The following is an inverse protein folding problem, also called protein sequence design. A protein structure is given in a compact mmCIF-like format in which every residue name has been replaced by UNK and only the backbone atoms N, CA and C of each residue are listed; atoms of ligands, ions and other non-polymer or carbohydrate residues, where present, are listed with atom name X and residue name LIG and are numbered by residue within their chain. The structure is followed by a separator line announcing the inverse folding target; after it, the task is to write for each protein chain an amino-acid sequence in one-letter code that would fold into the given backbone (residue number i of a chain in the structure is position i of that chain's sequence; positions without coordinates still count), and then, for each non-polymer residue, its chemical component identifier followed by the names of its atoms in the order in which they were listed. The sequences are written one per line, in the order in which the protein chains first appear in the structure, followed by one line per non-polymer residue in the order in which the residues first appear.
data_IF_908549806780
#
_entry.id   IF_908549806780
#
_cell.length_a   1.000
_cell.length_b   1.000
_cell.length_c   1.000
_cell.angle_alpha   90.00
_cell.angle_beta   90.00
_cell.angle_gamma   90.00
#
_symmetry.space_group_name_H-M   'P 1'
#
loop_
_entity.id
_entity.type
_entity.pdbx_description
1 polymer ?
#
# COMPACT_ATOMS: atom_id res chain seq x y z
N UNK A 1 6.85 34.13 0.81
CA UNK A 1 6.41 33.38 0.04
C UNK A 1 4.67 32.84 0.36
N UNK A 2 3.87 33.29 -0.46
CA UNK A 2 2.68 33.28 -0.45
C UNK A 2 2.21 31.82 -1.09
N UNK A 3 2.32 30.57 -0.96
CA UNK A 3 1.99 28.92 -1.63
C UNK A 3 0.44 29.30 -1.98
N UNK A 4 -0.05 29.56 -2.68
CA UNK A 4 -1.15 29.58 -3.30
C UNK A 4 -1.53 28.15 -3.56
N UNK A 5 -3.23 27.79 -4.00
CA UNK A 5 -3.20 26.23 -3.97
C UNK A 5 -2.73 25.99 -5.72
N UNK A 6 -2.10 27.14 -6.68
CA UNK A 6 -1.99 26.92 -7.64
C UNK A 6 -0.46 26.05 -7.89
N UNK A 7 0.39 25.95 -6.81
CA UNK A 7 1.70 25.26 -7.08
C UNK A 7 1.40 23.58 -7.06
N UNK A 8 0.07 23.38 -6.33
CA UNK A 8 0.22 22.01 -5.88
C UNK A 8 -0.37 21.81 -7.04
N UNK A 9 -1.68 22.31 -7.50
CA UNK A 9 -2.48 22.05 -8.57
C UNK A 9 -1.56 21.02 -9.90
N UNK A 10 -0.32 23.21 -10.05
CA UNK A 10 0.44 22.43 -10.90
C UNK A 10 1.06 21.36 -11.35
N UNK A 11 1.94 21.06 -9.89
CA UNK A 11 2.70 19.39 -9.24
C UNK A 11 1.39 17.71 -9.84
N UNK A 12 0.08 17.93 -9.50
CA UNK A 12 -0.45 17.15 -9.65
C UNK A 12 -1.07 17.27 -11.11
N UNK A 13 -1.81 18.67 -12.26
CA UNK A 13 -1.48 18.53 -13.37
C UNK A 13 -0.36 18.96 -14.22
N UNK A 14 0.99 18.74 -13.76
CA UNK A 14 2.26 18.23 -14.65
C UNK A 14 2.28 16.66 -14.86
N UNK A 15 1.98 16.35 -13.48
CA UNK A 15 1.97 14.77 -13.50
C UNK A 15 0.70 14.19 -14.29
N UNK A 16 0.10 14.52 -14.46
CA UNK A 16 -1.35 14.44 -15.57
C UNK A 16 -0.80 14.67 -17.00
N UNK A 17 -0.27 15.87 -17.37
CA UNK A 17 0.44 16.57 -18.44
C UNK A 17 1.28 15.81 -18.82
N UNK A 18 2.15 15.52 -18.44
CA UNK A 18 3.43 14.57 -18.78
C UNK A 18 3.19 13.13 -19.45
N UNK A 19 2.01 12.57 -18.39
CA UNK A 19 1.58 11.47 -18.62
C UNK A 19 0.88 11.42 -20.00
N UNK A 20 0.18 12.44 -20.00
CA UNK A 20 -0.44 13.22 -21.41
C UNK A 20 0.37 13.05 -22.65
N UNK A 21 1.05 13.59 -22.77
CA UNK A 21 2.60 14.06 -23.32
C UNK A 21 3.26 11.72 -23.93
N UNK A 22 2.64 11.02 -22.81
CA UNK A 22 3.57 10.16 -23.41
C UNK A 22 2.56 8.60 -23.66
N UNK A 23 1.36 8.86 -23.39
CA UNK A 23 0.25 8.55 -23.94
C UNK A 23 -0.57 8.78 -25.31
N UNK A 24 -0.06 9.91 -25.85
CA UNK A 24 -0.15 10.34 -27.21
C UNK A 24 0.64 10.07 -28.63
N UNK A 25 1.78 9.69 -27.70
CA UNK A 25 2.57 9.17 -28.95
C UNK A 25 1.97 8.13 -30.01
N UNK A 26 1.71 8.36 -31.56
CA UNK A 26 1.09 7.62 -32.19
C UNK A 26 2.32 5.95 -32.98
N UNK A 27 1.22 5.31 -32.31
CA UNK A 27 2.02 4.09 -32.65
C UNK A 27 2.47 4.21 -34.34
N UNK A 28 4.01 3.55 -34.19
CA UNK A 28 4.06 3.42 -35.96
C UNK A 28 3.49 2.65 -36.69
N UNK A 29 2.71 2.76 -37.97
CA UNK A 29 1.84 2.07 -38.80
C UNK A 29 2.91 1.74 -39.89
N UNK A 30 3.52 0.13 -39.22
CA UNK A 30 3.96 -0.52 -39.90
C UNK A 30 3.26 -0.97 -41.57
N UNK A 31 3.69 0.05 -42.33
CA UNK A 31 3.69 -0.26 -43.92
C UNK A 31 4.07 -1.51 -44.32
N UNK A 32 3.30 -2.59 -44.58
CA UNK A 32 3.51 -3.78 -45.01
C UNK A 32 3.66 -3.51 -46.64
N UNK A 33 4.94 -3.28 -47.22
CA UNK A 33 5.39 -3.28 -48.71
C UNK A 33 5.73 -4.51 -49.04
N UNK A 34 5.31 -5.65 -49.59
CA UNK A 34 6.08 -6.55 -50.72
C UNK A 34 7.17 -6.27 -51.11
N UNK A 35 8.24 -6.99 -51.13
CA UNK A 35 9.41 -7.29 -52.04
C UNK A 35 9.68 -8.13 -51.94
N UNK A 36 9.59 -9.33 -52.93
CA UNK A 36 10.50 -10.76 -52.53
C UNK A 36 11.77 -10.03 -52.88
N UNK A 37 12.54 -11.09 -52.51
CA UNK A 37 13.82 -11.99 -52.75
C UNK A 37 14.45 -12.96 -52.12
N UNK A 38 13.77 -14.11 -52.76
CA UNK A 38 13.84 -15.89 -52.11
C UNK A 38 16.38 -15.25 -52.33
N UNK A 39 16.58 -16.28 -50.71
CA UNK A 39 17.99 -17.05 -50.88
C UNK A 39 17.49 -17.83 -49.36
N UNK A 40 17.69 -18.90 -49.89
CA UNK A 40 17.82 -20.10 -48.37
C UNK A 40 19.63 -20.15 -48.29
N UNK A 41 19.93 -20.67 -47.49
CA UNK A 41 20.05 -21.69 -46.68
C UNK A 41 20.15 -22.35 -44.94
N UNK A 42 19.58 -23.87 -45.23
CA UNK A 42 19.21 -24.26 -43.87
C UNK A 42 20.03 -24.34 -42.98
N UNK A 43 19.93 -24.92 -41.80
CA UNK A 43 20.72 -26.00 -40.72
C UNK A 43 19.64 -25.88 -39.46
N UNK A 44 19.92 -27.24 -38.92
CA UNK A 44 18.62 -28.47 -38.48
C UNK A 44 18.13 -27.81 -37.08
N UNK A 45 16.75 -28.41 -36.87
CA UNK A 45 16.22 -28.63 -35.84
C UNK A 45 16.80 -30.08 -35.13
N UNK A 46 17.08 -30.09 -33.85
CA UNK A 46 17.50 -31.61 -33.12
C UNK A 46 16.16 -31.70 -32.27
N UNK A 47 15.20 -33.16 -32.71
CA UNK A 47 13.67 -33.33 -31.74
C UNK A 47 14.82 -34.35 -30.36
N UNK A 48 14.15 -33.83 -29.34
CA UNK A 48 14.51 -34.70 -28.29
C UNK A 48 13.84 -36.28 -28.26
N UNK A 49 14.05 -37.35 -27.91
CA UNK A 49 13.55 -38.66 -28.10
C UNK A 49 12.66 -39.00 -27.40
N UNK A 50 11.26 -39.45 -27.34
CA UNK A 50 10.32 -40.25 -26.87
C UNK A 50 10.79 -41.59 -26.26
N UNK A 51 10.29 -41.52 -24.89
CA UNK A 51 10.40 -43.14 -24.22
C UNK A 51 9.02 -43.55 -24.11
N UNK A 52 8.17 -44.64 -24.90
CA UNK A 52 7.29 -45.62 -24.23
C UNK A 52 7.18 -46.58 -23.50
N UNK A 53 6.31 -46.57 -22.90
CA UNK A 53 5.70 -47.74 -21.90
C UNK A 53 6.19 -48.71 -21.03
N UNK A 54 5.68 -48.48 -19.85
CA UNK A 54 5.63 -49.94 -19.01
C UNK A 54 4.67 -49.99 -18.08
N UNK A 55 3.57 -50.61 -18.33
CA UNK A 55 2.60 -50.90 -17.34
C UNK A 55 2.69 -51.87 -16.36
N UNK A 56 2.25 -51.66 -14.98
CA UNK A 56 2.01 -52.48 -14.01
C UNK A 56 0.48 -51.92 -12.99
N UNK A 57 -0.23 -53.33 -12.65
CA UNK A 57 -1.37 -52.48 -12.22
C UNK A 57 -1.55 -53.12 -10.27
N UNK A 58 -2.62 -53.02 -9.76
CA UNK A 58 -3.14 -52.09 -8.58
C UNK A 58 -3.34 -53.26 -7.74
N UNK A 59 -3.74 -52.25 -6.38
CA UNK A 59 -4.22 -53.14 -4.88
C UNK A 59 -3.29 -53.06 -4.10
N UNK A 60 -4.15 -52.61 -2.89
CA UNK A 60 -5.28 -52.35 -2.34
C UNK A 60 -5.31 -50.97 -1.12
N UNK A 61 -6.42 -50.42 -1.56
CA UNK A 61 -6.89 -49.52 0.09
C UNK A 61 -7.74 -50.62 0.85
N UNK A 62 -7.56 -49.98 2.48
CA UNK A 62 -8.89 -50.23 3.81
C UNK A 62 -8.88 -49.43 4.24
N UNK A 63 -10.44 -49.08 4.06
CA UNK A 63 -11.66 -48.08 4.90
C UNK A 63 -11.08 -48.78 6.26
N UNK A 64 -11.29 -48.06 7.50
CA UNK A 64 -11.79 -48.17 8.76
C UNK A 64 -12.73 -46.62 9.12
N UNK A 65 -13.70 -46.57 9.40
CA UNK A 65 -14.79 -45.46 10.12
C UNK A 65 -14.34 -45.64 11.81
N UNK A 66 -13.87 -44.68 12.08
CA UNK A 66 -13.77 -44.27 13.85
C UNK A 66 -13.97 -42.76 13.74
N UNK A 67 -15.28 -42.26 14.73
CA UNK A 67 -15.32 -40.72 14.95
C UNK A 67 -15.67 -40.68 16.19
N UNK A 68 -15.37 -39.73 17.13
CA UNK A 68 -14.40 -38.48 17.25
C UNK A 68 -14.44 -38.27 18.51
N UNK A 69 -12.86 -38.17 18.93
CA UNK A 69 -12.29 -37.40 19.85
C UNK A 69 -11.15 -36.57 19.47
N UNK A 70 -11.23 -35.21 19.30
CA UNK A 70 -10.37 -33.96 20.52
C UNK A 70 -9.05 -34.25 19.70
N UNK A 71 -7.93 -33.70 19.08
CA UNK A 71 -6.85 -33.25 19.23
C UNK A 71 -5.94 -32.60 18.01
N UNK A 72 -5.73 -31.02 18.83
CA UNK A 72 -5.16 -30.41 17.41
C UNK A 72 -4.08 -30.88 16.76
N UNK A 73 -3.72 -30.73 15.65
CA UNK A 73 -2.52 -29.81 14.83
C UNK A 73 -3.03 -29.78 13.05
N UNK A 74 -2.43 -28.98 12.94
CA UNK A 74 -2.16 -28.87 11.14
C UNK A 74 -1.03 -27.61 10.90
N UNK A 75 -0.26 -28.80 11.03
CA UNK A 75 1.16 -27.69 9.31
C UNK A 75 0.37 -28.36 8.10
N UNK A 76 0.40 -27.38 6.74
CA UNK A 76 1.97 -27.10 6.25
C UNK A 76 1.00 -25.69 5.33
N UNK A 77 1.60 -25.06 4.37
CA UNK A 77 2.28 -24.78 3.21
C UNK A 77 2.84 -23.69 3.03
N UNK A 78 4.26 -23.64 2.69
CA UNK A 78 5.03 -22.64 2.87
C UNK A 78 5.52 -22.38 1.41
N UNK A 79 5.50 -21.88 0.44
CA UNK A 79 6.43 -21.89 -1.05
C UNK A 79 7.41 -20.74 -0.99
N UNK A 80 8.70 -21.50 -1.18
CA UNK A 80 9.93 -20.75 -1.10
C UNK A 80 10.95 -20.31 -2.50
N UNK A 81 10.52 -19.35 -3.11
CA UNK A 81 11.36 -19.22 -4.12
C UNK A 81 12.54 -18.31 -4.08
N UNK A 82 14.12 -19.33 -4.04
CA UNK A 82 15.38 -18.33 -4.42
C UNK A 82 15.65 -18.18 -6.13
N UNK A 83 16.02 -17.22 -5.78
CA UNK A 83 17.38 -16.77 -7.00
C UNK A 83 18.86 -16.35 -6.41
N UNK A 84 19.56 -16.56 -7.21
CA UNK A 84 21.23 -16.91 -7.02
C UNK A 84 21.50 -15.20 -7.47
N UNK A 85 22.09 -14.66 -6.86
CA UNK A 85 22.72 -12.97 -7.60
C UNK A 85 24.54 -13.13 -7.00
N UNK A 86 24.94 -13.47 -8.23
CA UNK A 86 26.40 -13.69 -7.86
C UNK A 86 27.06 -11.93 -8.01
N UNK A 87 27.64 -11.25 -7.26
CA UNK A 87 28.31 -10.17 -7.66
C UNK A 87 29.92 -10.75 -7.68
N UNK A 88 30.78 -9.92 -9.05
CA UNK A 88 31.83 -9.92 -9.21
C UNK A 88 33.24 -8.97 -8.82
N UNK A 89 34.09 -8.93 -8.41
CA UNK A 89 35.07 -8.00 -7.97
C UNK A 89 36.43 -8.91 -8.10
N UNK A 90 37.83 -7.95 -8.78
CA UNK A 90 38.32 -8.27 -9.50
C UNK A 90 39.76 -9.15 -9.27
N UNK A 91 40.20 -9.82 -10.85
CA UNK A 91 41.54 -10.12 -11.26
C UNK A 91 42.81 -9.85 -10.28
N UNK A 92 43.50 -11.35 -10.29
CA UNK A 92 44.61 -11.31 -10.85
C UNK A 92 45.24 -13.09 -10.49
N UNK A 93 46.45 -13.47 -10.95
CA UNK A 93 46.23 -14.48 -11.78
C UNK A 93 46.69 -16.39 -11.83
N UNK A 94 46.21 -16.82 -12.12
CA UNK A 94 47.03 -18.22 -12.73
C UNK A 94 48.32 -18.94 -11.74
N UNK A 95 47.94 -20.45 -11.52
CA UNK A 95 48.85 -21.49 -11.55
C UNK A 95 47.60 -23.10 -11.28
N UNK A 96 47.82 -23.72 -11.79
CA UNK A 96 46.72 -25.19 -11.97
C UNK A 96 47.50 -26.34 -11.06
N UNK A 97 46.50 -27.37 -11.27
CA UNK A 97 45.39 -27.71 -10.08
C UNK A 97 46.12 -29.17 -9.48
N UNK A 98 45.34 -29.81 -8.29
CA UNK A 98 45.81 -31.00 -7.73
C UNK A 98 44.69 -31.29 -6.12
N UNK A 99 43.53 -32.13 -6.53
CA UNK A 99 42.84 -32.78 -5.11
C UNK A 99 42.04 -32.07 -3.90
N UNK A 100 40.77 -32.42 -4.16
CA UNK A 100 39.85 -32.72 -3.16
C UNK A 100 40.04 -31.64 -2.06
N UNK A 101 38.63 -30.83 -1.71
CA UNK A 101 38.33 -30.61 -0.01
C UNK A 101 36.64 -30.59 -0.08
N UNK A 102 36.20 -30.44 0.88
CA UNK A 102 34.72 -30.81 1.13
C UNK A 102 33.56 -29.96 0.80
N UNK A 103 31.97 -30.70 0.60
CA UNK A 103 31.30 -30.18 0.32
C UNK A 103 31.12 -28.46 0.64
N UNK A 104 31.00 -27.43 0.16
CA UNK A 104 30.39 -26.43 1.10
C UNK A 104 29.16 -26.21 1.35
N UNK A 105 28.85 -26.65 2.29
CA UNK A 105 27.12 -26.18 3.16
C UNK A 105 27.18 -24.85 2.63
N UNK A 106 25.99 -24.77 1.78
CA UNK A 106 25.57 -23.27 1.48
C UNK A 106 24.12 -23.02 2.85
N UNK A 107 24.16 -22.40 3.75
CA UNK A 107 23.63 -21.99 4.24
C UNK A 107 22.71 -20.77 4.08
N UNK A 108 21.43 -21.30 3.47
CA UNK A 108 20.42 -20.36 2.83
C UNK A 108 19.79 -19.82 4.42
N UNK A 109 20.57 -18.22 4.27
CA UNK A 109 19.46 -17.52 5.78
C UNK A 109 18.19 -17.29 4.99
N UNK A 110 17.18 -18.14 5.08
CA UNK A 110 15.42 -17.50 4.61
C UNK A 110 15.79 -15.81 5.89
N UNK A 111 15.70 -14.56 5.44
CA UNK A 111 15.41 -13.62 6.57
C UNK A 111 13.83 -13.46 6.23
N UNK A 112 13.60 -14.18 7.71
CA UNK A 112 11.59 -14.09 7.77
C UNK A 112 11.60 -12.54 8.00
N UNK A 113 10.86 -11.64 6.90
CA UNK A 113 10.71 -9.96 7.08
C UNK A 113 9.81 -10.34 8.36
N UNK A 114 10.36 -10.54 9.46
CA UNK A 114 9.59 -10.53 10.61
C UNK A 114 8.68 -9.09 10.35
N UNK A 115 7.21 -8.93 10.42
CA UNK A 115 6.35 -7.93 10.36
C UNK A 115 6.66 -7.51 11.83
N UNK A 116 7.20 -6.19 11.86
CA UNK A 116 7.66 -5.38 13.26
C UNK A 116 6.62 -5.51 13.73
N UNK A 117 6.77 -5.99 15.20
CA UNK A 117 5.66 -6.57 16.14
C UNK A 117 5.04 -4.61 16.58
N UNK A 118 3.29 -5.07 16.70
CA UNK A 118 2.89 -3.57 17.68
C UNK A 118 3.98 -3.21 18.91
N UNK A 119 3.60 -1.79 18.61
CA UNK A 119 4.83 -0.94 19.39
C UNK A 119 5.97 -0.78 19.39
N UNK A 120 6.76 -1.06 18.03
CA UNK A 120 8.15 -1.38 17.60
C UNK A 120 7.64 0.34 16.27
N UNK A 121 8.16 1.49 16.38
CA UNK A 121 8.13 2.36 15.58
C UNK A 121 9.11 2.31 15.35
N UNK A 122 9.18 2.70 13.51
CA UNK A 122 10.34 1.98 12.19
C UNK A 122 11.14 3.61 12.39
N UNK A 123 12.35 4.12 11.95
CA UNK A 123 13.15 5.15 11.72
C UNK A 123 13.02 5.56 10.19
N UNK A 124 12.15 6.95 9.77
CA UNK A 124 12.07 7.36 8.47
C UNK A 124 12.88 8.70 8.32
N UNK A 125 13.90 8.67 7.18
CA UNK A 125 14.60 9.91 6.84
C UNK A 125 13.91 10.59 6.18
N UNK A 126 13.43 11.39 6.52
CA UNK A 126 12.63 12.38 5.88
C UNK A 126 12.94 13.11 5.20
N UNK A 127 12.82 13.72 3.68
CA UNK A 127 13.89 14.53 2.55
C UNK A 127 13.54 15.92 3.19
N UNK A 128 13.66 16.94 2.00
CA UNK A 128 12.81 18.32 2.36
C UNK A 128 11.47 18.15 1.82
N UNK A 129 11.12 17.69 1.01
CA UNK A 129 9.99 17.98 0.35
C UNK A 129 8.75 17.27 1.17
N UNK A 130 8.97 15.94 2.05
CA UNK A 130 8.23 15.30 2.75
C UNK A 130 7.93 16.11 3.76
N UNK A 131 9.01 16.65 3.96
CA UNK A 131 8.88 17.60 5.61
C UNK A 131 7.76 19.36 5.24
N UNK A 132 8.39 19.59 3.75
CA UNK A 132 7.41 20.65 3.50
C UNK A 132 5.93 20.01 3.24
N UNK A 133 5.31 18.92 2.99
CA UNK A 133 4.19 18.83 2.77
C UNK A 133 3.51 18.02 4.12
N UNK A 134 4.32 17.61 4.91
CA UNK A 134 3.76 17.21 6.64
C UNK A 134 3.47 18.59 6.99
N UNK A 135 4.36 20.05 6.93
CA UNK A 135 4.35 21.18 7.36
C UNK A 135 2.85 22.00 6.76
N UNK A 136 2.50 21.81 5.55
CA UNK A 136 1.40 22.37 4.79
C UNK A 136 0.27 21.46 5.32
N UNK A 137 0.04 20.30 5.32
CA UNK A 137 -0.99 19.46 5.88
C UNK A 137 -1.45 19.51 7.89
N UNK A 138 -0.14 19.63 8.49
CA UNK A 138 -0.24 19.86 9.79
C UNK A 138 -0.82 21.62 10.13
N UNK A 139 -0.29 22.61 9.30
CA UNK A 139 -0.97 24.20 9.21
C UNK A 139 -2.38 24.55 8.83
N UNK A 140 -3.03 23.50 8.03
CA UNK A 140 -4.18 23.12 7.87
C UNK A 140 -4.90 22.50 8.83
N UNK A 141 -5.08 21.47 9.46
CA UNK A 141 -4.94 20.70 10.12
C UNK A 141 -5.07 21.63 11.80
N UNK A 142 -4.11 22.59 12.17
CA UNK A 142 -4.18 23.38 13.09
C UNK A 142 -5.05 24.64 13.47
N UNK A 143 -5.91 24.34 12.28
CA UNK A 143 -6.85 25.68 12.53
C UNK A 143 -7.79 25.32 12.85
N UNK A 144 -7.98 23.64 13.04
CA UNK A 144 -8.76 22.84 14.30
C UNK A 144 -8.41 22.60 15.23
N UNK A 145 -7.34 22.15 15.26
CA UNK A 145 -6.28 21.80 17.00
C UNK A 145 -6.82 22.30 17.92
N UNK A 146 -7.03 22.19 19.15
CA UNK A 146 -7.43 22.39 20.02
C UNK A 146 -6.04 22.80 21.10
N UNK A 147 -6.06 23.91 21.57
CA UNK A 147 -5.20 24.70 22.34
C UNK A 147 -4.63 25.62 21.38
N UNK A 148 -4.74 25.87 20.46
CA UNK A 148 -4.55 27.61 19.51
C UNK A 148 -3.08 27.86 19.54
N UNK A 149 -2.03 26.84 18.98
CA UNK A 149 -1.12 27.10 19.47
C UNK A 149 -0.78 28.03 17.68
N UNK A 150 -0.32 29.43 18.13
CA UNK A 150 0.28 30.02 16.59
C UNK A 150 1.61 29.56 16.67
N UNK A 151 1.96 28.98 15.73
CA UNK A 151 3.63 28.21 15.83
C UNK A 151 3.51 29.01 14.60
N UNK A 152 5.61 29.61 14.94
CA UNK A 152 5.89 30.70 14.01
C UNK A 152 7.03 29.61 13.34
N UNK A 153 6.96 28.45 13.24
CA UNK A 153 7.63 27.10 12.42
C UNK A 153 7.73 27.12 11.21
N UNK A 154 8.91 27.21 10.27
CA UNK A 154 8.68 27.40 8.77
C UNK A 154 8.42 26.00 8.30
N UNK A 155 8.03 25.74 7.02
CA UNK A 155 7.60 24.46 6.76
C UNK A 155 8.10 23.26 6.42
N UNK A 156 9.91 23.58 6.81
CA UNK A 156 10.66 22.28 7.00
C UNK A 156 11.29 22.29 8.43
N UNK A 157 10.79 23.04 9.40
CA UNK A 157 10.77 22.54 10.69
C UNK A 157 10.03 21.48 11.13
N UNK A 158 8.57 21.01 10.18
CA UNK A 158 7.91 20.17 10.47
C UNK A 158 8.69 18.51 10.72
N UNK A 159 8.19 17.63 11.44
CA UNK A 159 8.25 16.02 11.94
C UNK A 159 7.02 15.70 11.77
N UNK A 160 7.12 14.08 11.72
CA UNK A 160 6.19 13.09 11.21
C UNK A 160 5.62 13.27 12.79
N UNK A 161 6.13 13.25 13.93
CA UNK A 161 5.29 13.25 15.34
C UNK A 161 4.67 14.74 15.41
N UNK A 162 4.98 15.83 15.48
CA UNK A 162 4.83 16.76 15.39
C UNK A 162 3.34 16.95 14.71
N UNK A 163 3.51 16.06 13.07
CA UNK A 163 1.92 16.29 12.60
C UNK A 163 1.70 15.44 12.89
N UNK A 164 1.50 13.99 13.81
CA UNK A 164 0.40 13.33 14.24
C UNK A 164 -0.03 13.65 15.51
N UNK A 165 1.21 14.93 16.29
CA UNK A 165 0.24 15.31 17.47
C UNK A 165 -0.59 16.73 17.20
N UNK A 166 -0.89 17.36 15.60
CA UNK A 166 -1.86 18.04 15.16
C UNK A 166 -3.01 17.50 15.52
N UNK A 167 -2.93 16.26 14.58
CA UNK A 167 -4.01 15.09 14.37
C UNK A 167 -4.65 14.59 15.97
N UNK A 168 -3.68 14.56 16.76
CA UNK A 168 -4.20 14.38 18.37
C UNK A 168 -5.22 15.02 18.64
N UNK A 169 -4.93 16.53 18.69
CA UNK A 169 -5.42 17.94 18.90
C UNK A 169 -6.76 17.96 18.61
N UNK A 170 -6.84 17.80 17.03
CA UNK A 170 -7.62 17.76 16.48
C UNK A 170 -9.10 17.41 16.92
N UNK A 171 -8.29 15.87 17.16
CA UNK A 171 -9.40 14.62 17.61
C UNK A 171 -10.23 15.31 19.41
N UNK A 172 -9.38 16.10 20.12
CA UNK A 172 -9.66 16.70 21.65
C UNK A 172 -10.66 17.25 21.41
N UNK A 173 -12.13 16.81 22.17
CA UNK A 173 -13.04 17.40 22.49
C UNK A 173 -14.16 17.66 21.24
N UNK A 174 -13.97 16.56 20.27
CA UNK A 174 -14.74 16.28 19.14
C UNK A 174 -15.55 15.23 19.21
N UNK A 175 -16.79 14.51 18.67
CA UNK A 175 -17.14 13.44 18.05
C UNK A 175 -16.75 13.02 17.05
N UNK A 176 -16.82 11.49 16.96
CA UNK A 176 -16.05 11.03 15.53
C UNK A 176 -16.57 11.27 14.49
N UNK A 177 -18.25 12.01 14.76
CA UNK A 177 -18.66 12.52 12.97
C UNK A 177 -17.68 14.17 12.83
N UNK A 178 -17.67 14.93 14.44
CA UNK A 178 -16.73 16.16 13.85
C UNK A 178 -15.45 16.02 13.18
N UNK A 179 -14.83 14.27 13.75
CA UNK A 179 -13.61 14.74 13.74
C UNK A 179 -13.43 14.34 12.13
N UNK A 180 -14.34 13.52 11.55
CA UNK A 180 -14.44 13.42 10.32
C UNK A 180 -14.08 13.99 9.46
N UNK A 181 -15.54 15.34 9.88
CA UNK A 181 -15.80 16.39 9.10
C UNK A 181 -14.63 17.48 9.05
N UNK A 182 -14.12 17.51 9.74
CA UNK A 182 -12.48 18.75 9.88
C UNK A 182 -11.68 17.53 9.11
N UNK A 183 -11.17 16.57 8.93
CA UNK A 183 -10.38 16.00 7.93
C UNK A 183 -10.84 15.88 6.46
N UNK A 184 -11.80 15.64 6.46
CA UNK A 184 -12.97 15.97 5.29
C UNK A 184 -12.75 17.41 4.36
N UNK A 185 -12.66 18.11 5.90
CA UNK A 185 -12.42 20.03 5.42
C UNK A 185 -11.13 20.07 4.70
N UNK A 186 -10.17 19.40 5.47
CA UNK A 186 -8.66 19.83 5.16
C UNK A 186 -8.23 19.08 3.75
N UNK A 187 -8.75 17.77 3.53
CA UNK A 187 -8.44 17.52 2.36
C UNK A 187 -9.07 18.11 1.05
N UNK A 188 -10.73 18.58 1.50
CA UNK A 188 -11.65 19.71 0.44
C UNK A 188 -10.26 21.13 -0.10
N UNK A 189 -9.58 21.65 1.16
CA UNK A 189 -9.19 22.33 1.00
C UNK A 189 -7.49 22.81 0.74
N UNK A 190 -7.26 21.46 0.07
CA UNK A 190 -5.92 20.68 -0.51
C UNK A 190 -6.22 21.02 -1.80
N UNK A 191 -7.55 20.85 -2.50
CA UNK A 191 -7.62 21.13 -3.96
C UNK A 191 -8.00 22.57 -3.79
N UNK A 192 -8.31 22.84 -5.26
CA UNK A 192 -8.57 24.08 -5.75
C UNK A 192 -9.84 24.28 -6.02
N UNK A 193 -10.21 25.81 -5.83
CA UNK A 193 -11.42 25.75 -5.90
C UNK A 193 -12.36 25.10 -7.53
N UNK A 194 -13.75 24.58 -6.92
CA UNK A 194 -14.16 23.20 -7.88
C UNK A 194 -13.53 22.40 -8.66
N UNK A 195 -12.69 21.69 -7.79
CA UNK A 195 -12.19 20.17 -8.29
C UNK A 195 -12.52 18.90 -8.66
N UNK A 196 -13.07 19.06 -6.79
CA UNK A 196 -14.52 17.95 -6.76
C UNK A 196 -15.45 17.93 -7.94
N UNK A 197 -16.02 18.82 -8.20
CA UNK A 197 -17.27 18.41 -9.63
C UNK A 197 -16.59 18.43 -10.95
N UNK A 198 -15.04 18.55 -11.22
CA UNK A 198 -14.56 18.39 -12.24
C UNK A 198 -13.86 17.18 -12.25
N UNK A 199 -13.33 16.53 -11.37
CA UNK A 199 -12.68 15.59 -11.24
C UNK A 199 -14.09 13.92 -11.45
N UNK A 200 -15.00 14.17 -10.52
CA UNK A 200 -16.34 13.17 -10.89
C UNK A 200 -16.33 13.27 -12.65
N UNK A 201 -16.28 14.64 -13.22
CA UNK A 201 -17.16 14.44 -14.46
C UNK A 201 -15.82 13.64 -15.34
N UNK A 202 -14.72 13.76 -15.08
CA UNK A 202 -13.28 13.56 -15.65
C UNK A 202 -12.75 12.35 -15.53
N UNK A 203 -13.05 11.94 -14.43
CA UNK A 203 -12.75 10.57 -13.76
C UNK A 203 -13.86 9.00 -13.56
N UNK A 204 -14.37 9.16 -14.64
CA UNK A 204 -15.52 8.01 -13.88
C UNK A 204 -15.13 7.19 -13.37
N UNK A 205 -15.73 6.23 -12.52
CA UNK A 205 -14.94 5.12 -11.99
C UNK A 205 -14.99 3.94 -12.38
N UNK A 206 -13.85 3.63 -13.26
CA UNK A 206 -13.48 2.87 -14.19
C UNK A 206 -12.10 1.94 -13.65
N UNK A 207 -12.06 0.78 -13.92
CA UNK A 207 -10.82 -0.22 -13.91
C UNK A 207 -9.39 0.60 -14.15
N UNK A 208 -9.34 1.44 -15.06
CA UNK A 208 -8.32 2.23 -15.45
C UNK A 208 -8.05 3.52 -14.34
N UNK A 209 -9.30 3.87 -14.26
CA UNK A 209 -8.81 5.09 -12.96
C UNK A 209 -8.62 4.48 -11.78
N UNK A 210 -9.23 3.00 -11.31
CA UNK A 210 -8.63 2.72 -10.23
C UNK A 210 -7.29 2.12 -9.93
N UNK A 211 -6.96 1.01 -11.20
CA UNK A 211 -5.19 0.88 -11.34
C UNK A 211 -4.07 2.37 -11.46
N UNK A 212 -4.95 4.03 -11.86
CA UNK A 212 -3.93 4.88 -11.90
C UNK A 212 -3.92 5.24 -10.56
N UNK A 213 -4.86 5.51 -10.08
CA UNK A 213 -4.42 5.67 -8.64
C UNK A 213 -4.01 5.45 -7.66
N UNK A 214 -4.19 3.80 -7.65
CA UNK A 214 -3.26 2.65 -6.92
C UNK A 214 -1.86 2.60 -7.56
N UNK A 215 -1.36 3.00 -8.13
CA UNK A 215 -0.35 3.47 -8.71
C UNK A 215 0.28 4.49 -8.88
N UNK A 216 -0.28 5.71 -8.55
CA UNK A 216 0.22 6.99 -8.05
C UNK A 216 0.40 6.99 -6.44
N UNK A 217 -0.78 6.26 -5.63
CA UNK A 217 -0.36 6.65 -4.19
C UNK A 217 0.44 6.11 -4.00
N UNK A 218 1.82 4.91 -4.45
CA UNK A 218 2.31 4.09 -4.06
C UNK A 218 3.65 5.33 -3.85
N UNK A 219 4.15 6.06 -4.99
CA UNK A 219 5.10 6.85 -4.92
C UNK A 219 4.87 8.25 -4.28
N UNK A 220 3.81 8.96 -4.19
CA UNK A 220 3.04 10.25 -3.60
C UNK A 220 2.51 10.05 -2.57
N UNK A 221 2.47 9.01 -1.75
CA UNK A 221 1.66 8.96 -0.16
C UNK A 221 3.29 8.36 0.58
N UNK A 222 3.69 7.67 -0.15
CA UNK A 222 5.64 6.98 0.96
C UNK A 222 5.66 7.52 2.30
N UNK A 223 5.72 9.14 2.21
CA UNK A 223 6.28 9.77 3.67
C UNK A 223 4.68 9.86 4.31
N UNK A 224 3.82 9.90 3.95
CA UNK A 224 2.44 9.69 4.74
C UNK A 224 2.26 8.22 5.45
N UNK A 225 2.13 7.13 4.49
CA UNK A 225 1.37 6.07 5.24
C UNK A 225 2.93 4.63 5.14
N UNK A 226 3.91 5.41 4.49
CA UNK A 226 5.19 4.56 4.92
C UNK A 226 5.63 3.26 3.53
N UNK A 227 6.02 2.49 3.32
CA UNK A 227 6.50 1.72 2.22
C UNK A 227 5.13 1.11 2.05
N UNK A 228 4.66 0.45 0.41
CA UNK A 228 3.49 0.35 -0.06
C UNK A 228 3.68 -0.22 -1.47
N UNK A 229 2.96 -1.09 -2.24
CA UNK A 229 2.87 -1.56 -3.04
C UNK A 229 1.81 -2.35 -3.87
N UNK A 230 1.71 -2.37 -5.01
CA UNK A 230 0.32 -2.21 -5.99
C UNK A 230 0.47 -3.45 -6.17
N UNK A 231 -0.70 -4.25 -5.38
CA UNK A 231 -1.50 -6.07 -5.41
C UNK A 231 -2.81 -5.51 -6.50
N UNK A 232 -2.52 -6.94 -6.65
CA UNK A 232 -4.25 -7.63 -7.71
C UNK A 232 -5.12 -7.67 -6.73
N UNK A 233 -6.32 -6.95 -6.74
CA UNK A 233 -7.39 -7.90 -6.10
C UNK A 233 -8.53 -7.84 -6.93
N UNK A 234 -9.62 -8.20 -6.44
CA UNK A 234 -11.03 -8.48 -7.21
C UNK A 234 -12.07 -7.53 -7.13
N UNK A 235 -12.38 -7.04 -7.42
CA UNK A 235 -13.74 -6.11 -7.09
C UNK A 235 -14.61 -6.15 -8.62
N UNK A 236 -15.95 -6.49 -7.70
CA UNK A 236 -16.85 -6.92 -8.38
C UNK A 236 -16.80 -7.99 -9.82
N UNK A 237 -16.23 -8.65 -9.07
CA UNK A 237 -15.60 -10.08 -9.99
C UNK A 237 -14.80 -9.70 -10.92
N UNK A 238 -14.11 -8.64 -11.06
CA UNK A 238 -13.34 -8.14 -12.47
C UNK A 238 -11.53 -7.83 -11.25
N UNK A 239 -10.49 -8.62 -11.79
CA UNK A 239 -9.42 -8.48 -11.45
C UNK A 239 -8.64 -7.66 -11.83
N UNK A 240 -7.92 -6.80 -10.72
CA UNK A 240 -7.24 -5.13 -11.61
C UNK A 240 -6.29 -5.02 -10.61
N UNK A 241 -5.32 -4.74 -11.41
CA UNK A 241 -4.13 -4.06 -10.22
C UNK A 241 -4.40 -2.71 -9.24
N UNK A 242 -5.70 -2.52 -8.48
CA UNK A 242 -5.92 -1.58 -7.71
C UNK A 242 -5.90 -1.30 -6.50
N UNK A 243 -5.35 -2.14 -6.13
CA UNK A 243 -5.23 -2.64 -4.49
C UNK A 243 -3.67 -2.25 -4.37
N UNK A 244 -3.41 -1.41 -3.00
CA UNK A 244 -2.19 -0.78 -2.34
C UNK A 244 -2.37 -1.35 -1.52
N UNK A 245 -1.01 -2.17 -0.75
CA UNK A 245 -0.86 -3.37 0.42
C UNK A 245 0.30 -1.76 0.80
N UNK A 246 -0.11 -1.48 2.24
CA UNK A 246 1.21 -0.75 2.74
C UNK A 246 1.52 -1.40 3.73
N UNK A 247 2.85 -2.10 3.91
CA UNK A 247 3.52 -2.97 4.68
C UNK A 247 3.39 -2.63 6.33
N UNK A 248 4.02 -1.57 6.33
CA UNK A 248 3.58 -0.81 7.86
C UNK A 248 2.81 0.30 7.95
N UNK A 249 1.97 0.70 8.46
CA UNK A 249 1.10 2.10 7.99
C UNK A 249 1.89 3.19 9.55
N UNK A 250 2.65 3.89 8.88
CA UNK A 250 3.25 4.84 9.68
C UNK A 250 2.81 5.67 10.44
N UNK A 251 1.49 6.20 10.02
CA UNK A 251 0.51 6.80 10.74
C UNK A 251 -0.17 5.70 11.72
N UNK A 252 -0.87 4.74 11.73
CA UNK A 252 -1.09 3.88 12.64
C UNK A 252 -0.11 3.75 13.51
N UNK A 253 1.14 3.24 13.17
CA UNK A 253 2.53 3.15 14.19
C UNK A 253 3.00 4.34 15.07
N UNK A 254 2.71 5.32 14.44
CA UNK A 254 3.51 6.67 15.55
C UNK A 254 1.97 6.93 16.05
N UNK A 255 1.10 7.10 15.50
CA UNK A 255 -0.24 7.69 16.72
C UNK A 255 -0.76 6.20 17.68
N UNK A 256 -0.35 5.42 17.08
CA UNK A 256 -0.44 3.68 18.50
C UNK A 256 -1.79 3.89 18.64
N UNK A 257 -3.22 4.64 18.03
CA UNK A 257 -4.01 4.36 18.17
C UNK A 257 -5.65 4.32 16.98
N UNK A 258 -6.28 3.40 17.55
CA UNK A 258 -7.14 2.75 16.42
C UNK A 258 -8.30 3.88 16.52
N UNK A 259 -8.77 4.67 17.20
CA UNK A 259 -9.88 6.01 16.93
C UNK A 259 -9.17 6.90 15.58
N UNK A 260 -8.33 7.08 15.88
CA UNK A 260 -7.41 8.16 15.48
C UNK A 260 -6.98 7.46 13.77
N UNK A 261 -6.35 5.99 13.65
CA UNK A 261 -6.44 5.50 11.81
C UNK A 261 -8.01 5.30 11.70
N UNK A 262 -9.12 5.26 12.40
CA UNK A 262 -10.67 5.05 11.99
C UNK A 262 -10.82 6.56 11.44
N UNK A 263 -10.94 6.85 12.27
CA UNK A 263 -11.75 8.36 12.43
C UNK A 263 -10.83 9.69 11.63
N UNK A 264 -9.67 9.71 11.87
CA UNK A 264 -8.46 10.82 11.22
C UNK A 264 -7.87 10.17 9.54
N UNK A 265 -7.79 9.09 9.28
CA UNK A 265 -7.49 8.04 8.30
C UNK A 265 -8.29 7.44 7.37
N UNK A 266 -8.95 6.22 7.94
CA UNK A 266 -10.27 5.48 6.93
C UNK A 266 -11.00 6.55 6.41
N UNK A 267 -12.24 6.93 7.77
CA UNK A 267 -13.49 6.93 6.87
C UNK A 267 -13.32 8.21 6.28
N UNK A 268 -12.75 9.07 6.81
CA UNK A 268 -12.53 10.51 5.34
C UNK A 268 -12.17 10.26 4.10
N UNK A 269 -11.01 9.77 4.51
CA UNK A 269 -10.29 9.30 3.07
C UNK A 269 -11.34 8.43 2.14
N UNK A 270 -12.39 7.82 2.35
CA UNK A 270 -13.20 6.30 1.43
C UNK A 270 -13.99 7.50 1.66
N UNK A 271 -14.42 8.42 2.53
CA UNK A 271 -15.88 9.84 2.10
C UNK A 271 -15.23 10.58 1.11
N UNK A 272 -14.15 11.12 1.38
CA UNK A 272 -13.47 11.89 0.21
C UNK A 272 -13.19 11.28 -1.22
N UNK A 273 -12.65 9.99 -1.36
CA UNK A 273 -12.60 9.61 -2.71
C UNK A 273 -13.76 8.64 -3.34
N UNK A 274 -14.46 8.46 -2.32
CA UNK A 274 -15.92 7.98 -2.80
C UNK A 274 -17.20 8.75 -3.49
N UNK A 275 -17.22 10.47 -2.43
CA UNK A 275 -18.08 11.11 -2.39
C UNK A 275 -17.66 12.07 -3.68
N UNK A 276 -16.20 12.57 -2.64
CA UNK A 276 -15.76 14.22 -3.17
C UNK A 276 -15.37 14.06 -4.75
N UNK A 277 -14.45 12.72 -5.25
CA UNK A 277 -13.59 12.43 -5.85
C UNK A 277 -14.23 11.50 -7.02
N UNK A 278 -14.92 10.47 -6.84
CA UNK A 278 -16.17 10.15 -7.32
C UNK A 278 -15.35 8.75 -7.93
N UNK A 279 -14.72 8.26 -6.89
CA UNK A 279 -14.07 6.91 -7.39
C UNK A 279 -14.26 6.13 -5.98
N UNK A 280 -14.43 4.81 -5.60
CA UNK A 280 -15.30 4.44 -4.39
C UNK A 280 -13.75 3.91 -3.91
N UNK A 281 -13.50 3.75 -2.65
CA UNK A 281 -12.38 3.33 -2.26
C UNK A 281 -12.65 3.13 -0.79
N UNK A 282 -12.39 1.36 -0.57
CA UNK A 282 -12.41 0.89 0.44
C UNK A 282 -10.69 0.74 1.55
N UNK A 283 -10.94 1.01 2.51
CA UNK A 283 -9.19 1.26 3.62
C UNK A 283 -9.40 -0.12 4.55
N UNK A 284 -8.51 -1.62 4.64
CA UNK A 284 -8.63 -2.45 5.57
C UNK A 284 -7.53 -2.11 6.30
N UNK A 285 -7.37 -1.67 7.49
CA UNK A 285 -5.85 -1.67 8.46
C UNK A 285 -6.12 -3.15 9.20
N UNK A 286 -4.95 -3.49 9.23
CA UNK A 286 -4.25 -4.38 10.01
C UNK A 286 -3.69 -3.94 11.47
N UNK A 287 -4.54 -4.40 12.26
CA UNK A 287 -4.14 -3.61 13.52
C UNK A 287 -3.05 -4.89 14.86
N UNK A 288 -2.90 -5.86 14.11
CA UNK A 288 -1.78 -6.48 14.60
C UNK A 288 -0.51 -6.64 14.23
N UNK A 289 -0.43 -6.12 12.94
CA UNK A 289 0.86 -5.94 12.19
C UNK A 289 1.23 -4.78 11.71
N UNK A 290 0.01 -3.68 11.67
CA UNK A 290 0.22 -2.49 11.63
C UNK A 290 -0.24 -1.92 10.27
N UNK A 291 -0.10 -3.06 9.15
CA UNK A 291 -1.09 -2.79 7.78
C UNK A 291 -1.99 -1.99 7.08
N UNK A 292 -2.07 -2.08 6.40
CA UNK A 292 -3.22 -1.21 5.50
C UNK A 292 -3.14 -1.18 4.13
N UNK A 293 -4.44 -1.95 3.80
CA UNK A 293 -4.79 -2.40 2.62
C UNK A 293 -5.57 -1.13 1.57
N UNK A 294 -5.32 -0.67 0.51
CA UNK A 294 -5.83 0.71 -0.48
C UNK A 294 -6.84 0.10 -1.32
N UNK A 295 -7.95 -0.13 -1.57
CA UNK A 295 -8.89 -1.53 -2.68
C UNK A 295 -9.86 -0.30 -3.38
N UNK A 296 -8.77 0.35 -4.51
CA UNK A 296 -9.53 1.81 -5.00
C UNK A 296 -10.45 0.94 -6.46
N UNK A 297 -11.68 1.40 -6.41
CA UNK A 297 -13.18 0.90 -7.10
C UNK A 297 -14.21 0.10 -6.55
N UNK A 298 -13.33 -0.28 -5.33
CA UNK A 298 -13.95 -0.92 -3.97
C UNK A 298 -15.01 -0.17 -2.94
N UNK A 299 -16.72 -0.33 -3.18
CA UNK A 299 -17.24 0.42 -1.99
C UNK A 299 -17.08 -0.12 -0.50
N UNK A 300 -16.94 0.85 0.09
CA UNK A 300 -16.65 0.91 1.65
C UNK A 300 -17.93 0.24 2.33
N UNK A 301 -17.71 -0.44 2.76
CA UNK A 301 -18.96 -1.18 3.98
C UNK A 301 -19.61 0.22 4.69
N UNK A 302 -20.79 -0.13 5.01
CA UNK A 302 -21.57 0.77 6.08
C UNK A 302 -20.04 0.76 7.40
N UNK A 303 -20.35 1.54 8.11
CA UNK A 303 -19.49 1.03 9.17
C UNK A 303 -19.58 0.38 10.47
N UNK A 304 -21.28 -0.15 10.74
CA UNK A 304 -21.70 -1.03 11.85
C UNK A 304 -21.07 -2.54 11.21
N UNK A 305 -20.84 -2.81 9.84
CA UNK A 305 -20.81 -3.98 9.24
C UNK A 305 -19.09 -4.31 8.89
N UNK A 306 -18.34 -2.70 9.06
CA UNK A 306 -16.78 -2.42 8.97
C UNK A 306 -16.13 -3.36 9.90
N UNK A 307 -15.34 -4.50 10.24
CA UNK A 307 -14.60 -5.13 11.34
C UNK A 307 -13.96 -3.82 12.02
N UNK A 308 -13.40 -2.97 11.97
CA UNK A 308 -12.99 -1.96 12.54
C UNK A 308 -13.58 -1.39 13.78
N UNK A 309 -15.33 -1.59 13.60
CA UNK A 309 -15.79 -0.70 14.42
C UNK A 309 -16.10 -1.75 16.06
N UNK A 310 -15.21 -2.66 15.72
CA UNK A 310 -15.07 -3.75 16.91
C UNK A 310 -13.93 -3.75 17.81
N UNK A 311 -12.78 -2.79 16.78
CA UNK A 311 -11.84 -3.15 17.31
C UNK A 311 -11.43 -2.28 18.77
N UNK A 312 -10.80 -3.29 19.87
CA UNK A 312 -10.30 -2.55 21.22
C UNK A 312 -8.77 -1.46 21.23
N UNK A 313 -8.97 -0.80 21.70
CA UNK A 313 -7.91 0.38 21.69
C UNK A 313 -6.63 -0.34 21.79
N UNK A 314 -5.53 0.40 21.79
CA UNK A 314 -4.33 -0.16 21.97
C UNK A 314 -3.89 0.25 23.58
N UNK A 315 -3.98 -0.28 24.74
CA UNK A 315 -4.37 0.87 26.10
C UNK A 315 -2.63 0.77 26.65
N UNK A 316 -2.01 0.01 26.16
CA UNK A 316 -0.71 0.43 26.43
C UNK A 316 0.32 1.05 25.51
N UNK A 317 -0.34 1.70 24.38
CA UNK A 317 0.62 2.49 23.38
C UNK A 317 -0.42 3.56 22.95
N UNK A 318 -1.80 4.27 23.23
CA UNK A 318 -2.11 4.56 22.92
C UNK A 318 -2.45 5.57 23.79
N UNK A 319 -1.87 6.78 24.26
CA UNK A 319 -2.01 8.08 25.01
C UNK A 319 -3.66 8.42 25.35
N UNK A 320 -4.53 8.24 24.05
CA UNK A 320 -6.25 8.33 24.16
C UNK A 320 -6.63 7.44 24.34
N UNK A 321 -6.64 5.99 24.64
CA UNK A 321 -7.30 4.84 24.98
C UNK A 321 -7.75 4.93 26.41
N UNK A 322 -9.31 4.30 26.58
CA UNK A 322 -9.78 4.27 27.70
C UNK A 322 -9.56 2.69 28.33
N UNK A 323 -8.67 1.94 28.72
CA UNK A 323 -8.80 0.83 28.94
C UNK A 323 -9.91 0.16 29.58
N UNK A 324 -10.82 0.75 30.09
CA UNK A 324 -12.04 -0.36 31.08
C UNK A 324 -13.55 -0.07 30.06
N UNK A 325 -13.24 -0.21 28.49
CA UNK A 325 -14.04 -0.46 27.05
C UNK A 325 -13.44 -1.79 26.85
N UNK A 326 -14.43 -3.16 26.13
CA UNK A 326 -13.83 -3.82 25.17
C UNK A 326 -13.76 -3.53 24.13
N UNK A 327 -13.98 -1.83 23.54
CA UNK A 327 -14.22 -1.44 22.53
C UNK A 327 -13.77 -0.47 22.25
N UNK A 328 -12.71 -0.01 21.57
CA UNK A 328 -12.18 1.10 21.29
C UNK A 328 -13.22 2.32 21.37
N UNK A 329 -13.56 3.08 22.48
CA UNK A 329 -14.13 4.42 22.96
C UNK A 329 -14.58 5.16 21.92
N UNK A 330 -13.38 5.71 20.79
CA UNK A 330 -12.97 6.97 20.07
C UNK A 330 -13.89 6.60 18.68
N UNK A 331 -14.35 5.30 18.70
CA UNK A 331 -15.61 4.85 17.23
C UNK A 331 -16.71 5.01 17.44
N UNK A 332 -17.08 5.16 18.85
CA UNK A 332 -18.92 5.38 19.03
C UNK A 332 -19.07 6.91 19.66
N UNK A 333 -18.04 7.64 19.99
CA UNK A 333 -18.09 8.90 20.94
C UNK A 333 -17.87 9.75 19.78
#
# INVERSE_FOLDING_TARGET
MNFTGRDIFTALYFQYYYIHLLTTRPKPTLSLRSRGRALSPKCPVKKPPSCSNSSAHPFPIPTTFINPKQQSDTSEVMEILCFPTARFSPRHPIKPPTLCSPATVLSIRCAQVATAPMGEKTQYKDGFFEKAFMGLFSRKMQKYASGGIKTNRQLWEWDYDSFVDVSKRVMMGRSRQQQQEVVREVLLSMLPPGAPAQFRKLFPPTKWAAEFNAALTVPFFHWLVGPSEVIEVEVDGMKQRSGVHIKKCRYLENSGCVGMCVNMCKIPTQDFFTNEFGLPLTMNPNFEDMSCDMLYGQTPPPFEEDPVSKQPCFASICSLANPSTPVCHKLYN
#
